data_IF_707372796533
#
_entry.id   IF_707372796533
#
_cell.length_a   1.000
_cell.length_b   1.000
_cell.length_c   1.000
_cell.angle_alpha   90.00
_cell.angle_beta   90.00
_cell.angle_gamma   90.00
#
_symmetry.space_group_name_H-M   'P 1'
#
loop_
_entity.id
_entity.type
_entity.pdbx_description
1 polymer ?
#
# COMPACT_ATOMS: atom_id res chain seq x y z
N UNK A 1 -0.22 5.07 21.69
CA UNK A 1 -1.05 3.65 20.65
C UNK A 1 -2.18 5.13 19.94
N UNK A 2 -2.24 4.38 18.82
CA UNK A 2 -3.15 5.51 17.65
C UNK A 2 -4.98 4.44 17.60
N UNK A 3 -5.92 6.17 17.83
CA UNK A 3 -7.36 5.16 17.48
C UNK A 3 -7.90 5.84 16.94
N UNK A 4 -8.53 5.63 15.63
CA UNK A 4 -9.87 5.89 14.37
C UNK A 4 -10.50 6.69 15.67
N UNK A 5 -11.35 7.99 15.56
CA UNK A 5 -11.97 8.73 16.14
C UNK A 5 -13.99 8.20 16.56
N UNK A 6 -14.06 7.90 14.73
CA UNK A 6 -14.81 6.90 14.28
C UNK A 6 -14.76 5.46 14.14
N UNK A 7 -15.83 4.74 14.42
CA UNK A 7 -15.76 3.68 14.08
C UNK A 7 -15.58 3.18 12.59
N UNK A 8 -14.78 2.28 12.50
CA UNK A 8 -14.23 1.44 11.11
C UNK A 8 -15.56 0.34 10.68
N UNK A 9 -16.38 0.20 9.71
CA UNK A 9 -17.60 -0.47 9.84
C UNK A 9 -17.08 -1.64 8.70
N UNK A 10 -17.46 -2.46 9.05
CA UNK A 10 -17.33 -3.94 8.04
C UNK A 10 -18.47 -4.57 7.59
N UNK A 11 -19.04 -4.21 6.62
CA UNK A 11 -19.80 -5.20 5.93
C UNK A 11 -19.62 -6.46 5.40
N UNK A 12 -20.68 -7.72 5.83
CA UNK A 12 -20.31 -9.30 5.16
C UNK A 12 -21.63 -9.09 4.50
N UNK A 13 -21.23 -9.29 2.95
CA UNK A 13 -22.34 -9.62 2.47
C UNK A 13 -22.70 -10.97 2.00
N UNK A 14 -23.45 -12.04 2.16
CA UNK A 14 -24.12 -13.15 2.12
C UNK A 14 -24.43 -13.63 0.97
N UNK A 15 -24.53 -12.52 -0.22
CA UNK A 15 -25.29 -12.98 -1.70
C UNK A 15 -23.68 -13.35 -2.64
N UNK A 16 -24.14 -13.93 -4.03
CA UNK A 16 -23.70 -14.05 -4.95
C UNK A 16 -23.40 -13.02 -5.64
N UNK A 17 -24.02 -11.82 -5.42
CA UNK A 17 -23.82 -10.57 -6.38
C UNK A 17 -23.41 -9.67 -5.55
N UNK A 18 -22.11 -9.49 -5.14
CA UNK A 18 -21.27 -7.78 -5.08
C UNK A 18 -21.60 -6.78 -6.56
N UNK A 19 -22.18 -6.03 -6.47
CA UNK A 19 -22.66 -5.22 -7.56
C UNK A 19 -22.38 -3.29 -6.93
N UNK A 20 -21.18 -3.42 -6.58
CA UNK A 20 -20.93 -1.57 -6.56
C UNK A 20 -20.15 -0.92 -8.13
N UNK A 21 -20.95 -0.17 -8.61
CA UNK A 21 -20.41 0.37 -9.92
C UNK A 21 -18.84 0.67 -10.00
N UNK A 22 -18.59 1.30 -8.61
CA UNK A 22 -17.46 1.72 -8.04
C UNK A 22 -16.20 0.73 -8.31
N UNK A 23 -16.48 -0.56 -7.85
CA UNK A 23 -15.48 -1.53 -7.23
C UNK A 23 -15.27 -2.41 -8.79
N UNK A 24 -13.98 -2.81 -8.96
CA UNK A 24 -14.00 -3.32 -10.52
C UNK A 24 -14.32 -5.19 -10.02
N UNK A 25 -14.93 -5.55 -11.05
CA UNK A 25 -15.90 -7.36 -10.80
C UNK A 25 -14.69 -7.79 -10.17
N UNK A 26 -13.31 -7.77 -10.09
CA UNK A 26 -12.23 -8.27 -10.01
C UNK A 26 -11.92 -8.29 -8.59
N UNK A 27 -12.62 -7.24 -7.84
CA UNK A 27 -12.47 -6.86 -6.36
C UNK A 27 -12.87 -7.90 -5.51
N UNK A 28 -11.85 -8.63 -4.70
CA UNK A 28 -12.21 -9.05 -3.37
C UNK A 28 -12.65 -8.94 -2.32
N UNK A 29 -12.67 -6.95 -2.17
CA UNK A 29 -13.45 -6.50 -1.21
C UNK A 29 -13.37 -5.10 -1.71
N UNK A 30 -13.89 -4.04 -1.11
CA UNK A 30 -14.12 -2.77 -1.41
C UNK A 30 -14.30 -1.81 -0.38
N UNK A 31 -13.51 -0.51 0.14
CA UNK A 31 -13.54 0.40 0.77
C UNK A 31 -14.03 1.84 0.88
N UNK A 32 -15.10 2.59 0.69
CA UNK A 32 -15.39 3.29 0.57
C UNK A 32 -16.03 4.11 1.77
N UNK A 33 -15.16 3.99 2.33
CA UNK A 33 -15.13 4.57 4.03
C UNK A 33 -15.81 3.25 4.95
N UNK A 34 -17.45 2.64 4.22
CA UNK A 34 -17.22 1.45 5.03
C UNK A 34 -16.60 0.15 4.11
N UNK A 35 -15.78 -1.05 4.79
CA UNK A 35 -15.08 -2.31 4.14
C UNK A 35 -16.85 -2.90 3.65
N UNK A 36 -16.35 -3.17 2.33
CA UNK A 36 -17.92 -4.48 1.99
C UNK A 36 -17.08 -5.71 1.76
N UNK A 37 -17.17 -6.95 1.89
CA UNK A 37 -16.66 -8.34 1.94
C UNK A 37 -17.82 -9.05 1.33
N UNK A 38 -17.57 -9.61 -0.16
CA UNK A 38 -18.72 -10.93 -0.04
C UNK A 38 -18.36 -12.04 0.15
N UNK A 39 -19.20 -13.12 1.10
CA UNK A 39 -19.09 -14.30 1.53
C UNK A 39 -18.74 -15.14 0.65
N UNK A 40 -19.97 -14.83 -0.51
CA UNK A 40 -20.35 -15.91 -1.51
C UNK A 40 -20.52 -17.25 -1.13
N UNK A 41 -21.25 -17.58 -0.09
CA UNK A 41 -21.04 -18.99 0.78
C UNK A 41 -20.52 -19.35 1.67
N UNK A 42 -19.14 -18.68 1.70
CA UNK A 42 -18.14 -19.16 2.64
C UNK A 42 -18.70 -19.58 3.93
N UNK A 43 -18.79 -20.48 4.99
CA UNK A 43 -18.89 -20.65 6.69
C UNK A 43 -17.96 -20.12 7.04
N UNK A 44 -16.93 -20.28 6.42
CA UNK A 44 -15.53 -19.58 7.54
C UNK A 44 -15.05 -18.98 6.89
N UNK A 45 -13.93 -17.85 7.70
CA UNK A 45 -13.25 -16.66 6.81
C UNK A 45 -11.90 -17.54 6.32
N UNK A 46 -11.77 -17.50 5.02
CA UNK A 46 -10.37 -17.74 3.96
C UNK A 46 -9.05 -17.59 4.33
N UNK A 47 -8.22 -18.08 4.01
CA UNK A 47 -6.56 -16.79 3.84
C UNK A 47 -6.83 -15.80 3.04
N UNK A 48 -7.28 -15.95 1.98
CA UNK A 48 -7.57 -14.78 0.67
C UNK A 48 -8.56 -13.60 1.50
N UNK A 49 -9.73 -14.62 1.89
CA UNK A 49 -10.50 -13.72 2.53
C UNK A 49 -10.06 -12.44 3.59
N UNK A 50 -9.23 -13.01 4.32
CA UNK A 50 -8.18 -12.40 6.09
C UNK A 50 -7.56 -11.33 5.00
N UNK A 51 -7.13 -11.61 4.23
CA UNK A 51 -5.47 -10.71 3.76
C UNK A 51 -6.68 -9.75 2.78
N UNK A 52 -7.84 -9.81 2.35
CA UNK A 52 -8.36 -8.56 1.45
C UNK A 52 -8.48 -7.93 2.75
N UNK A 53 -9.57 -8.41 3.94
CA UNK A 53 -10.13 -7.80 5.05
C UNK A 53 -8.72 -7.26 5.99
N UNK A 54 -7.53 -7.18 5.76
CA UNK A 54 -6.19 -6.84 6.03
C UNK A 54 -6.25 -5.24 5.06
N UNK A 55 -5.91 -5.99 4.11
CA UNK A 55 -5.86 -4.79 3.21
C UNK A 55 -6.54 -3.70 2.93
N UNK A 56 -8.04 -4.10 3.06
CA UNK A 56 -9.02 -3.00 3.38
C UNK A 56 -9.12 -2.30 4.79
N UNK A 57 -8.48 -2.92 5.73
CA UNK A 57 -8.60 -2.35 6.94
C UNK A 57 -7.40 -1.53 7.24
N UNK A 58 -6.05 -1.77 6.64
CA UNK A 58 -5.28 -0.74 6.18
C UNK A 58 -5.59 0.49 6.02
N UNK A 59 -6.50 0.40 4.84
CA UNK A 59 -6.42 1.88 4.06
C UNK A 59 -7.44 3.01 5.14
N UNK A 60 -8.50 1.86 6.19
CA UNK A 60 -9.48 2.75 7.18
C UNK A 60 -8.47 3.35 8.13
N UNK A 61 -7.42 3.00 8.53
CA UNK A 61 -6.36 3.18 9.46
C UNK A 61 -5.45 4.41 9.00
N UNK A 62 -5.17 4.39 8.17
CA UNK A 62 -4.38 5.32 7.05
C UNK A 62 -5.12 6.98 6.90
N UNK A 63 -6.02 6.49 6.41
CA UNK A 63 -6.75 7.61 6.19
C UNK A 63 -7.47 8.30 7.72
N UNK A 64 -7.51 7.70 8.57
CA UNK A 64 -8.07 7.81 9.84
C UNK A 64 -6.92 8.13 10.51
N UNK A 65 -5.64 7.62 10.32
CA UNK A 65 -4.48 8.87 11.03
C UNK A 65 -4.03 9.95 10.29
N UNK A 66 -4.01 9.72 8.75
CA UNK A 66 -3.47 10.64 8.17
C UNK A 66 -4.46 11.88 7.45
N UNK A 67 -5.63 11.79 7.52
CA UNK A 67 -6.99 12.41 7.18
C UNK A 67 -7.08 12.96 5.49
N UNK A 68 -6.69 11.33 5.04
CA UNK A 68 -6.26 11.10 3.44
C UNK A 68 -5.15 12.30 2.94
N UNK A 69 -3.95 12.52 3.59
CA UNK A 69 -3.27 13.13 3.30
C UNK A 69 -2.10 12.41 3.32
N UNK A 70 -2.41 11.34 2.89
CA UNK A 70 -0.69 9.83 2.11
C UNK A 70 -0.65 9.38 0.64
N UNK A 71 0.40 9.50 0.54
CA UNK A 71 0.17 9.42 -0.83
C UNK A 71 0.32 7.77 -1.39
N UNK A 72 -0.87 7.40 -2.26
CA UNK A 72 -0.66 6.28 -2.62
C UNK A 72 0.04 4.84 -3.05
N UNK A 73 1.04 5.72 -3.01
CA UNK A 73 1.73 4.76 -3.21
C UNK A 73 2.12 4.05 -1.67
N UNK A 74 2.23 4.88 -1.02
CA UNK A 74 2.46 4.62 0.69
C UNK A 74 1.15 3.63 1.17
N UNK A 75 0.15 4.46 0.96
CA UNK A 75 -1.07 3.44 0.97
C UNK A 75 -1.24 2.09 0.68
N UNK A 76 -1.07 2.05 -0.44
CA UNK A 76 -1.02 0.45 -1.02
C UNK A 76 0.11 -0.16 -0.66
N UNK A 77 1.03 0.36 -0.08
CA UNK A 77 2.57 -0.24 -0.17
C UNK A 77 1.85 -1.07 1.60
N UNK A 78 1.65 -0.18 2.55
CA UNK A 78 1.15 -0.48 3.50
C UNK A 78 -0.01 -1.79 3.99
N UNK A 79 -1.24 -1.60 2.72
CA UNK A 79 -1.89 -1.95 2.64
C UNK A 79 -1.29 -3.60 2.45
N UNK A 80 -0.85 -4.18 1.06
CA UNK A 80 -0.38 -5.33 0.64
C UNK A 80 1.22 -5.62 1.98
N UNK A 81 1.76 -4.97 2.42
CA UNK A 81 2.48 -5.81 3.23
C UNK A 81 1.70 -5.66 5.01
N UNK A 82 0.58 -5.50 5.35
CA UNK A 82 -0.35 -6.19 6.09
C UNK A 82 -1.31 -7.14 5.70
N UNK A 83 -1.30 -7.38 4.78
CA UNK A 83 -2.14 -8.26 4.05
C UNK A 83 -1.17 -9.54 4.29
N UNK A 84 -0.21 -9.44 4.25
CA UNK A 84 0.73 -10.72 4.25
C UNK A 84 1.63 -10.90 3.07
N UNK A 85 1.86 -9.51 2.66
CA UNK A 85 2.66 -9.52 1.61
C UNK A 85 4.07 -9.87 1.97
N UNK A 86 5.23 -10.70 1.22
CA UNK A 86 6.58 -11.20 2.04
C UNK A 86 7.53 -10.05 1.83
N UNK A 87 7.91 -9.27 3.06
CA UNK A 87 9.02 -7.71 2.52
C UNK A 87 10.00 -8.68 2.12
N UNK A 88 10.17 -9.97 2.18
CA UNK A 88 11.54 -10.57 1.04
C UNK A 88 11.44 -11.20 0.07
N UNK A 89 10.35 -10.77 -0.01
CA UNK A 89 9.71 -11.23 -1.48
C UNK A 89 10.15 -10.32 -2.59
N UNK A 90 11.20 -9.95 -2.92
CA UNK A 90 11.24 -9.08 -4.27
C UNK A 90 10.58 -9.48 -5.51
N UNK A 91 9.61 -8.64 -6.00
CA UNK A 91 8.99 -9.13 -6.97
C UNK A 91 10.19 -8.65 -8.29
N UNK A 92 9.97 -9.70 -8.82
CA UNK A 92 11.05 -10.20 -9.79
C UNK A 92 11.04 -9.09 -11.29
N UNK A 93 9.28 -8.21 -10.97
CA UNK A 93 8.52 -7.70 -12.12
C UNK A 93 9.50 -6.33 -12.05
N UNK A 94 9.57 -5.77 -10.35
CA UNK A 94 10.15 -4.67 -9.72
C UNK A 94 11.66 -4.54 -9.78
N UNK A 95 12.75 -5.96 -9.69
CA UNK A 95 13.96 -5.92 -9.91
C UNK A 95 14.30 -5.97 -11.52
N UNK A 96 13.41 -6.51 -12.20
CA UNK A 96 13.47 -6.42 -13.61
C UNK A 96 13.33 -4.96 -14.47
N UNK A 97 12.18 -4.23 -13.66
CA UNK A 97 12.01 -2.78 -13.88
C UNK A 97 13.10 -1.84 -13.93
N UNK A 98 13.58 -2.30 -12.10
CA UNK A 98 14.93 -1.15 -11.79
C UNK A 98 15.87 -1.79 -12.60
N UNK A 99 16.44 -2.45 -13.31
CA UNK A 99 17.70 -3.04 -13.85
C UNK A 99 17.83 -2.44 -15.28
N UNK A 100 16.40 -1.99 -16.21
CA UNK A 100 16.11 -1.53 -16.94
C UNK A 100 15.78 -0.26 -16.91
N UNK A 101 16.03 0.21 -15.60
CA UNK A 101 15.53 1.78 -15.86
C UNK A 101 13.72 2.28 -15.67
N UNK A 102 12.83 1.75 -15.75
CA UNK A 102 11.75 1.63 -15.93
C UNK A 102 11.02 1.46 -14.86
N UNK A 103 11.81 1.94 -13.68
CA UNK A 103 10.92 1.75 -12.41
C UNK A 103 9.89 3.55 -12.41
N UNK A 104 8.87 3.63 -12.03
CA UNK A 104 8.01 4.74 -11.86
C UNK A 104 8.37 5.41 -10.31
N UNK A 105 9.06 7.12 -11.03
CA UNK A 105 8.95 7.56 -9.73
C UNK A 105 7.72 7.42 -8.67
N UNK A 106 8.24 7.88 -7.51
CA UNK A 106 7.11 7.15 -6.35
C UNK A 106 6.95 8.61 -6.25
N UNK A 107 7.54 10.02 -6.46
CA UNK A 107 6.62 11.18 -6.18
C UNK A 107 5.25 11.38 -7.64
N UNK A 108 5.56 10.05 -8.65
CA UNK A 108 4.88 10.81 -9.23
C UNK A 108 3.50 9.51 -9.68
N UNK A 109 3.69 8.73 -8.27
CA UNK A 109 2.34 7.83 -7.51
C UNK A 109 1.96 8.32 -6.24
N UNK A 110 2.06 9.59 -6.02
CA UNK A 110 0.92 9.99 -5.21
C UNK A 110 -0.27 10.46 -5.14
N UNK A 111 -0.39 10.60 -6.67
CA UNK A 111 -2.11 10.61 -6.67
C UNK A 111 -2.89 9.35 -7.03
N UNK A 112 -4.22 9.33 -7.39
CA UNK A 112 -4.54 8.06 -7.74
C UNK A 112 -4.13 7.10 -9.00
N UNK A 113 -4.06 5.96 -8.74
CA UNK A 113 -3.54 5.07 -9.34
C UNK A 113 -4.19 4.96 -10.68
N UNK A 114 -5.99 5.17 -10.50
CA UNK A 114 -6.63 4.93 -12.09
C UNK A 114 -6.10 6.30 -12.86
N UNK A 115 -5.64 7.14 -12.58
CA UNK A 115 -4.94 7.78 -13.55
C UNK A 115 -3.64 7.53 -14.07
N UNK A 116 -2.66 6.16 -14.21
CA UNK A 116 -2.08 5.43 -14.51
C UNK A 116 -2.53 5.15 -15.69
N UNK A 117 -1.24 4.71 -17.02
CA UNK A 117 -1.47 3.98 -17.75
C UNK A 117 -1.98 2.26 -17.43
N UNK A 118 -2.97 1.75 -17.70
CA UNK A 118 -3.14 0.24 -17.54
C UNK A 118 -2.21 -0.55 -17.60
N UNK A 119 -1.57 -0.46 -18.52
CA UNK A 119 -0.13 -1.31 -18.42
C UNK A 119 1.01 -1.13 -17.20
N UNK A 120 1.11 0.12 -16.75
CA UNK A 120 2.12 0.56 -15.52
C UNK A 120 0.89 0.12 -13.84
N UNK A 121 -0.43 0.01 -13.96
CA UNK A 121 -0.94 -0.15 -12.85
C UNK A 121 -0.10 -1.39 -12.14
N UNK A 122 0.05 -2.67 -12.32
CA UNK A 122 0.83 -3.61 -11.87
C UNK A 122 1.97 -3.55 -10.99
N UNK A 123 2.74 -3.07 -12.22
CA UNK A 123 4.08 -2.25 -11.84
C UNK A 123 3.92 -1.27 -10.83
N UNK A 124 2.90 -0.41 -10.27
CA UNK A 124 2.88 0.90 -9.84
C UNK A 124 2.42 -0.29 -7.89
N UNK A 125 1.72 -1.12 -8.01
CA UNK A 125 1.38 -2.05 -6.78
C UNK A 125 2.72 -2.65 -6.33
N UNK A 126 3.32 -2.72 -7.03
CA UNK A 126 4.64 -4.03 -7.15
C UNK A 126 5.62 -2.84 -6.56
N UNK A 127 6.24 -1.91 -6.88
CA UNK A 127 7.14 -0.91 -6.46
C UNK A 127 6.39 -0.30 -5.27
N UNK A 128 4.79 0.13 -5.00
CA UNK A 128 4.50 0.81 -3.39
C UNK A 128 4.78 -0.28 -2.44
N UNK A 129 4.59 -1.73 -2.80
CA UNK A 129 4.82 -2.70 -1.73
C UNK A 129 6.32 -2.90 -1.42
N UNK A 130 7.25 -2.70 -2.83
CA UNK A 130 8.86 -2.76 -2.63
C UNK A 130 9.19 -1.36 -1.53
N UNK A 131 9.05 -0.63 -1.87
CA UNK A 131 9.32 0.82 -1.35
C UNK A 131 8.83 0.48 0.26
N UNK A 132 7.61 0.38 0.38
CA UNK A 132 7.48 0.13 2.07
C UNK A 132 8.15 -0.83 3.08
N UNK A 133 8.23 -2.44 1.82
CA UNK A 133 9.43 -2.82 2.71
C UNK A 133 10.50 -2.48 2.68
N UNK A 134 11.07 -1.77 1.86
CA UNK A 134 12.22 -1.30 1.70
C UNK A 134 13.09 -0.32 3.25
N UNK A 135 11.81 0.08 3.69
CA UNK A 135 11.20 1.04 4.76
C UNK A 135 11.19 0.63 5.95
N UNK A 136 10.92 -0.63 6.36
CA UNK A 136 10.51 -1.81 7.25
C UNK A 136 12.28 -2.18 7.24
N UNK A 137 12.29 -2.88 6.24
CA UNK A 137 13.96 -3.45 6.34
C UNK A 137 15.10 -2.73 7.16
N UNK A 138 15.30 -0.91 6.14
CA UNK A 138 16.02 -0.34 6.68
C UNK A 138 15.80 0.98 7.86
N UNK A 139 14.62 0.97 8.51
CA UNK A 139 14.62 2.02 9.37
C UNK A 139 13.19 1.25 9.94
N UNK A 140 12.80 -0.13 10.16
CA UNK A 140 12.25 -0.50 11.14
C UNK A 140 10.39 0.02 10.42
N UNK A 141 9.53 -1.01 11.28
CA UNK A 141 8.05 -0.54 11.53
C UNK A 141 7.75 1.12 12.04
N UNK A 142 8.66 0.76 13.33
CA UNK A 142 8.31 2.58 13.33
C UNK A 142 8.69 3.61 13.01
N UNK A 143 9.29 3.61 11.63
CA UNK A 143 9.40 4.51 10.86
C UNK A 143 8.03 5.07 9.77
N UNK A 144 7.37 3.87 9.20
CA UNK A 144 5.79 3.75 9.12
C UNK A 144 5.18 5.05 10.10
N UNK A 145 5.20 4.48 11.11
CA UNK A 145 4.74 5.14 12.37
C UNK A 145 4.95 6.72 12.12
N UNK A 146 6.19 6.76 12.42
CA UNK A 146 6.65 8.39 12.02
C UNK A 146 6.03 8.69 10.82
N UNK A 147 5.85 8.38 9.93
CA UNK A 147 5.66 8.60 8.69
C UNK A 147 4.25 9.06 8.30
N UNK A 148 3.34 8.11 9.06
CA UNK A 148 1.81 8.27 9.00
C UNK A 148 1.52 9.62 10.14
N UNK A 149 2.15 9.67 11.07
CA UNK A 149 2.45 10.85 11.94
C UNK A 149 2.51 12.06 11.17
N UNK A 150 3.76 12.21 10.61
CA UNK A 150 4.14 13.63 9.73
C UNK A 150 2.84 14.13 9.31
N UNK A 151 2.34 12.80 7.94
CA UNK A 151 1.45 12.47 7.10
C UNK A 151 -0.16 13.72 7.68
N UNK A 152 -0.31 12.95 9.46
CA UNK A 152 -1.35 13.38 9.57
C UNK A 152 -1.29 15.00 10.51
N UNK A 153 0.44 14.97 10.85
CA UNK A 153 0.06 16.91 10.87
C UNK A 153 -0.01 17.50 9.96
N UNK A 154 -0.38 17.28 8.67
CA UNK A 154 -0.50 18.16 7.38
C UNK A 154 1.08 18.33 6.60
N UNK A 155 1.99 17.52 7.13
CA UNK A 155 2.88 18.02 6.00
C UNK A 155 2.82 17.16 5.30
N UNK A 156 3.36 18.11 3.57
CA UNK A 156 3.46 17.22 2.44
C UNK A 156 4.68 16.24 2.18
N UNK A 157 4.35 14.99 2.04
CA UNK A 157 5.39 13.68 1.73
C UNK A 157 6.65 14.25 2.00
N UNK A 158 6.97 15.36 1.03
CA UNK A 158 8.21 15.57 0.83
C UNK A 158 9.02 16.18 1.67
N UNK A 159 8.44 16.94 3.20
CA UNK A 159 8.71 16.78 4.54
C UNK A 159 8.62 15.98 5.13
N UNK A 160 7.83 14.91 5.30
CA UNK A 160 7.43 14.19 6.46
C UNK A 160 8.87 12.72 6.30
N UNK A 161 9.10 12.26 4.83
CA UNK A 161 10.43 11.88 4.67
C UNK A 161 11.48 11.74 5.10
N UNK A 162 11.94 13.12 5.11
CA UNK A 162 13.09 13.54 5.74
C UNK A 162 12.96 13.56 7.25
N UNK A 163 12.13 14.45 7.67
CA UNK A 163 11.87 13.37 9.74
C UNK A 163 11.36 12.16 9.59
N UNK A 164 10.92 10.91 9.31
CA UNK A 164 10.57 10.12 9.58
C UNK A 164 11.74 8.98 9.13
N UNK A 165 12.58 9.36 7.98
CA UNK A 165 13.42 8.21 7.36
C UNK A 165 14.93 9.11 7.52
N UNK A 166 15.10 9.75 7.76
CA UNK A 166 16.15 10.74 7.71
C UNK A 166 16.72 10.79 6.09
N UNK A 167 15.57 10.99 5.40
CA UNK A 167 16.54 10.97 3.65
C UNK A 167 15.21 11.76 3.06
N UNK A 168 15.53 12.38 2.35
CA UNK A 168 14.98 13.65 1.30
C UNK A 168 14.09 12.48 0.09
N UNK A 169 13.27 12.41 -0.43
CA UNK A 169 12.30 12.26 -1.20
C UNK A 169 13.07 11.54 -2.42
N UNK A 170 14.14 12.14 -3.13
CA UNK A 170 15.77 11.67 -3.91
C UNK A 170 16.46 10.93 -3.49
N UNK A 171 16.63 11.09 -2.13
CA UNK A 171 17.46 10.33 -1.62
C UNK A 171 17.28 8.72 -1.14
N UNK A 172 15.35 8.97 -0.76
CA UNK A 172 14.70 7.44 -0.20
C UNK A 172 14.47 6.95 -2.08
N UNK A 173 14.10 7.40 -2.70
CA UNK A 173 13.73 6.41 -4.28
C UNK A 173 15.65 5.99 -4.58
N UNK A 174 16.71 7.04 -5.00
CA UNK A 174 17.87 6.06 -4.81
C UNK A 174 18.42 5.05 -3.95
N UNK A 175 17.79 5.28 -2.36
CA UNK A 175 18.43 3.99 -2.00
C UNK A 175 17.46 3.21 -2.14
N UNK A 176 16.13 3.21 -2.44
CA UNK A 176 15.56 1.80 -2.96
C UNK A 176 15.77 1.28 -4.12
N UNK A 177 15.89 1.90 -5.07
CA UNK A 177 16.88 1.44 -6.44
C UNK A 177 17.94 0.59 -5.96
N UNK A 178 18.58 1.36 -5.76
CA UNK A 178 19.93 0.72 -5.48
C UNK A 178 19.89 -0.90 -5.03
N UNK A 179 18.91 -0.73 -3.83
CA UNK A 179 18.69 -2.07 -2.77
C UNK A 179 18.44 -3.04 -4.21
N UNK A 180 17.37 -2.84 -4.86
CA UNK A 180 16.83 -3.84 -6.20
C UNK A 180 17.77 -4.25 -6.92
N UNK A 181 18.89 -3.17 -7.64
CA UNK A 181 19.46 -3.66 -8.02
C UNK A 181 20.69 -4.61 -7.69
N UNK A 182 21.34 -4.40 -6.44
CA UNK A 182 22.55 -5.33 -5.58
C UNK A 182 20.98 -6.87 -5.35
N UNK A 183 20.24 -6.69 -5.39
CA UNK A 183 19.56 -7.94 -5.35
C UNK A 183 19.57 -8.78 -6.49
N UNK A 184 19.73 -10.03 -6.44
CA UNK A 184 19.60 -11.01 -7.00
C UNK A 184 18.45 -11.58 -7.39
N UNK A 185 17.66 -11.94 -8.14
CA UNK A 185 15.91 -12.08 -8.83
C UNK A 185 16.79 -13.67 -8.13
N UNK A 186 15.58 -14.17 -6.92
CA UNK A 186 15.07 -15.67 -6.36
C UNK A 186 14.36 -15.61 -7.75
N UNK A 187 14.31 -17.21 -7.87
CA UNK A 187 13.91 -17.88 -9.02
C UNK A 187 12.15 -18.03 -8.22
#
# INVERSE_FOLDING_TARGET
>A
HFRPDDPITVVLEMGNTFQDPRAPEWAAGFNDGTIHVPLRGMERLSVPLVAVLRHELAHSFIRARTSGNCPTWLQEGIAQWLEGGDPRREDAVVVVAARQHRLLPLLTMEGPFQSLPPDQLSLAYAESLSAVAHIVRTRGEAAIVRLLAGLGDRLPAEEALPVALALSYPEFQKSWEDALKGSAPRP
#
